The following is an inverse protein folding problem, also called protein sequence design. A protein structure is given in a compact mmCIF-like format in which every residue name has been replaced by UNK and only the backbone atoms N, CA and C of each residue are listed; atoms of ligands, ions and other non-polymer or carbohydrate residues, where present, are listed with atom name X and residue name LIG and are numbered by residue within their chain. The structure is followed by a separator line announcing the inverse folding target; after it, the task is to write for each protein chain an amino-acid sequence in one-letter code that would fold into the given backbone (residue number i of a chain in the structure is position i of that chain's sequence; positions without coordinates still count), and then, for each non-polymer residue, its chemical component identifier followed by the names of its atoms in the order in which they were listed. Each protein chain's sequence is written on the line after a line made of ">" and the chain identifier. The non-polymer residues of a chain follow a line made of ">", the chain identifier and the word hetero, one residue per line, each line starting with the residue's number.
data_IF_118840979088
#
_entry.id   IF_118840979088
#
_cell.length_a   1.000
_cell.length_b   1.000
_cell.length_c   1.000
_cell.angle_alpha   90.00
_cell.angle_beta   90.00
_cell.angle_gamma   90.00
#
_symmetry.space_group_name_H-M   'P 1'
#
loop_
_entity.id
_entity.type
_entity.pdbx_description
1 polymer ?
#
# COMPACT_ATOMS: atom_id res chain seq x y z
N UNK A 1 9.28 -40.63 -3.54
CA UNK A 1 7.97 -39.96 -2.47
C UNK A 1 8.46 -38.73 -2.74
N UNK A 2 6.90 -37.26 -2.27
CA UNK A 2 7.59 -35.90 -1.82
C UNK A 2 7.57 -35.93 -0.55
N UNK A 3 8.80 -34.76 -0.26
CA UNK A 3 9.93 -34.50 0.83
C UNK A 3 8.86 -33.58 1.82
N UNK A 4 7.72 -32.56 1.33
CA UNK A 4 7.23 -31.93 2.43
C UNK A 4 5.61 -31.95 1.96
N UNK A 5 4.85 -31.64 2.78
CA UNK A 5 3.69 -31.16 3.00
C UNK A 5 2.80 -30.37 3.69
N UNK A 6 3.33 -29.04 3.69
CA UNK A 6 3.29 -27.97 4.62
C UNK A 6 1.71 -27.14 4.60
N UNK A 7 1.29 -26.30 5.63
CA UNK A 7 -0.38 -25.57 5.69
C UNK A 7 -0.07 -24.89 6.41
N UNK A 8 -0.73 -23.13 5.57
CA UNK A 8 -0.44 -21.87 5.94
C UNK A 8 -1.24 -21.95 7.36
N UNK A 9 -1.11 -21.18 8.46
CA UNK A 9 -2.24 -20.72 9.34
C UNK A 9 -3.44 -21.10 9.24
N UNK A 10 -3.82 -20.11 7.96
CA UNK A 10 -5.59 -20.64 7.68
C UNK A 10 -5.94 -21.29 7.68
N UNK A 11 -5.38 -22.74 6.24
CA UNK A 11 -5.72 -24.12 6.15
C UNK A 11 -5.48 -24.75 7.54
N UNK A 12 -4.31 -24.86 8.89
CA UNK A 12 -5.07 -24.95 9.75
C UNK A 12 -5.90 -25.25 11.02
N UNK A 13 -6.32 -23.59 11.05
CA UNK A 13 -7.21 -23.11 12.15
C UNK A 13 -8.70 -24.02 10.78
N UNK A 14 -8.68 -23.75 10.02
CA UNK A 14 -10.10 -24.58 9.05
C UNK A 14 -9.76 -26.13 9.58
N UNK A 15 -9.15 -26.81 9.46
CA UNK A 15 -8.79 -28.27 9.48
C UNK A 15 -8.80 -28.71 11.26
N UNK A 16 -8.59 -27.67 12.18
CA UNK A 16 -8.73 -27.63 13.36
C UNK A 16 -10.05 -28.46 13.93
N UNK A 17 -10.00 -29.71 14.94
CA UNK A 17 -11.38 -30.17 15.46
C UNK A 17 -10.80 -29.31 16.94
N UNK A 18 -12.38 -28.80 17.62
CA UNK A 18 -12.90 -27.82 16.79
C UNK A 18 -12.50 -26.81 16.01
N UNK A 19 -13.21 -26.53 14.81
CA UNK A 19 -12.32 -25.52 13.99
C UNK A 19 -12.27 -24.12 14.53
N UNK A 20 -10.96 -23.78 14.06
CA UNK A 20 -10.43 -22.15 14.59
C UNK A 20 -10.80 -21.34 13.62
N UNK A 21 -11.47 -20.30 13.48
CA UNK A 21 -12.01 -18.98 12.88
C UNK A 21 -11.01 -18.72 12.53
N UNK A 22 -10.29 -18.21 11.64
CA UNK A 22 -9.53 -17.50 11.03
C UNK A 22 -9.87 -16.06 10.97
N UNK A 23 -9.17 -14.49 10.95
CA UNK A 23 -9.50 -13.01 10.35
C UNK A 23 -10.52 -13.01 9.64
N UNK A 24 -11.13 -12.26 9.45
CA UNK A 24 -12.08 -12.08 8.28
C UNK A 24 -11.02 -11.24 6.86
N UNK A 25 -10.24 -10.38 7.45
CA UNK A 25 -8.82 -10.02 6.81
C UNK A 25 -8.12 -11.20 5.80
N UNK A 26 -8.22 -12.37 6.17
CA UNK A 26 -7.49 -13.41 5.76
C UNK A 26 -8.28 -14.66 5.04
N UNK A 27 -9.58 -14.12 5.35
CA UNK A 27 -10.54 -14.96 4.94
C UNK A 27 -11.91 -14.66 4.82
N UNK A 28 -12.89 -14.99 3.75
CA UNK A 28 -13.87 -14.18 3.69
C UNK A 28 -14.04 -13.13 4.20
N UNK A 29 -13.40 -12.08 3.96
CA UNK A 29 -13.71 -10.70 4.07
C UNK A 29 -14.64 -10.00 3.10
N UNK A 30 -15.07 -8.54 3.10
CA UNK A 30 -15.17 -7.46 1.96
C UNK A 30 -14.04 -6.82 1.53
N UNK A 31 -14.25 -7.03 0.52
CA UNK A 31 -12.94 -6.12 -0.40
C UNK A 31 -13.81 -4.59 -0.56
N UNK A 32 -13.14 -3.50 0.39
CA UNK A 32 -12.82 -2.17 0.16
C UNK A 32 -12.42 -1.73 -0.73
N UNK A 33 -12.78 -0.47 -1.54
CA UNK A 33 -11.93 -0.17 -2.34
C UNK A 33 -11.50 1.72 -2.16
N UNK A 34 -10.47 2.38 -2.31
CA UNK A 34 -10.59 3.50 -2.14
C UNK A 34 -9.48 4.18 -3.46
N UNK A 35 -9.97 5.22 -3.94
CA UNK A 35 -8.93 6.06 -4.75
C UNK A 35 -8.93 7.36 -4.77
N UNK A 36 -8.11 7.89 -5.39
CA UNK A 36 -7.85 9.39 -5.61
C UNK A 36 -6.65 9.26 -6.80
N UNK A 37 -6.57 10.62 -7.24
CA UNK A 37 -5.53 11.19 -7.77
C UNK A 37 -5.32 13.00 -7.85
N UNK A 38 -3.84 13.00 -8.53
CA UNK A 38 -3.73 14.17 -8.62
C UNK A 38 -3.11 14.85 -9.99
N UNK A 39 -3.31 16.48 -10.30
CA UNK A 39 -1.92 17.00 -11.48
C UNK A 39 -0.77 16.85 -10.41
N UNK A 40 0.17 16.81 -11.16
CA UNK A 40 1.74 17.22 -10.96
C UNK A 40 1.88 18.22 -11.49
N UNK A 41 2.83 19.37 -11.15
CA UNK A 41 3.45 20.79 -11.67
C UNK A 41 4.41 19.72 -12.84
N UNK A 42 5.09 20.93 -13.46
CA UNK A 42 6.38 20.46 -14.23
C UNK A 42 7.74 20.84 -13.32
N UNK A 43 9.06 20.46 -13.61
CA UNK A 43 10.27 20.55 -12.10
C UNK A 43 10.19 20.53 -10.99
N UNK A 44 9.29 19.57 -10.51
CA UNK A 44 9.06 19.26 -9.01
C UNK A 44 10.48 18.82 -8.58
N UNK A 45 10.66 18.90 -7.31
CA UNK A 45 11.97 18.43 -6.61
C UNK A 45 11.70 17.01 -6.29
N UNK A 46 12.62 16.38 -6.14
CA UNK A 46 12.90 15.36 -4.93
C UNK A 46 12.34 15.23 -3.72
N UNK A 47 11.36 14.97 -3.16
CA UNK A 47 11.19 14.88 -1.46
C UNK A 47 9.50 15.63 -1.53
N UNK A 48 8.53 15.86 -2.74
CA UNK A 48 7.82 16.31 -2.92
C UNK A 48 6.36 15.56 -2.59
N UNK A 49 5.73 15.57 -2.12
CA UNK A 49 4.22 14.27 -1.67
C UNK A 49 3.20 14.65 -1.92
N UNK A 50 2.32 13.64 -2.56
CA UNK A 50 0.99 13.80 -2.92
C UNK A 50 0.23 12.67 -2.28
N UNK A 51 -0.63 13.31 -1.26
CA UNK A 51 -2.02 12.56 -1.02
C UNK A 51 -2.42 12.61 -1.66
N UNK A 52 -3.12 10.88 -1.44
CA UNK A 52 -4.45 10.44 -2.66
C UNK A 52 -5.22 10.12 -2.19
N UNK A 53 -5.25 8.72 -0.94
CA UNK A 53 -6.31 8.40 -0.13
C UNK A 53 -6.12 8.07 1.02
N UNK A 54 -7.01 7.39 1.66
CA UNK A 54 -6.62 6.90 3.21
C UNK A 54 -7.56 5.53 3.06
N UNK A 55 -6.44 5.34 4.22
CA UNK A 55 -6.66 3.70 4.92
C UNK A 55 -6.56 3.67 6.17
N UNK A 56 -7.84 2.35 6.94
CA UNK A 56 -7.91 2.85 8.37
C UNK A 56 -6.92 1.36 8.54
N UNK A 57 -6.28 1.82 10.02
CA UNK A 57 -5.29 0.94 10.79
C UNK A 57 -5.76 -0.69 10.80
N UNK A 58 -7.07 -0.77 10.77
CA UNK A 58 -7.26 -2.19 10.96
C UNK A 58 -7.14 -2.67 9.72
N UNK A 59 -7.20 -1.67 8.65
CA UNK A 59 -7.40 -2.63 7.44
C UNK A 59 -5.58 -3.66 6.81
N UNK A 60 -5.95 -4.67 6.00
CA UNK A 60 -5.66 -5.50 5.18
C UNK A 60 -5.14 -5.01 3.80
N UNK A 61 -4.16 -4.20 3.24
CA UNK A 61 -3.86 -4.14 1.87
C UNK A 61 -3.85 -5.17 0.97
N UNK A 62 -4.50 -4.96 0.14
CA UNK A 62 -4.62 -6.49 -0.80
C UNK A 62 -3.81 -5.68 -1.90
N UNK A 63 -4.03 -4.89 -2.32
CA UNK A 63 -3.65 -4.59 -3.92
C UNK A 63 -3.83 -2.69 -3.69
N UNK A 64 -2.39 -2.44 -4.32
CA UNK A 64 -2.01 -1.27 -4.80
C UNK A 64 -2.18 -1.24 -6.41
N UNK A 65 -2.85 -0.09 -6.68
CA UNK A 65 -3.16 -0.24 -8.32
C UNK A 65 -2.66 1.41 -8.43
N UNK A 66 -1.47 1.83 -9.74
CA UNK A 66 -0.98 3.12 -9.92
C UNK A 66 -2.05 3.42 -11.34
N UNK A 67 -2.01 4.57 -11.32
CA UNK A 67 -2.51 5.43 -12.98
C UNK A 67 -1.64 6.46 -13.14
N UNK A 68 -0.94 6.47 -13.87
CA UNK A 68 -0.75 7.69 -14.53
C UNK A 68 -0.56 8.01 -15.89
N UNK A 69 -0.75 9.33 -16.73
CA UNK A 69 -0.20 9.78 -17.70
C UNK A 69 1.00 9.74 -17.96
N UNK A 70 1.80 9.55 -19.32
CA UNK A 70 2.84 9.31 -18.97
C UNK A 70 3.82 10.76 -18.58
N UNK A 71 4.55 10.70 -17.76
CA UNK A 71 5.41 12.33 -16.85
C UNK A 71 7.04 12.39 -17.53
N UNK A 72 7.74 11.40 -18.78
CA UNK A 72 8.92 11.05 -19.16
C UNK A 72 9.74 11.10 -18.21
N UNK A 73 11.22 11.11 -18.61
CA UNK A 73 12.22 11.21 -18.09
C UNK A 73 12.62 10.01 -16.92
N UNK A 74 13.00 10.54 -15.90
CA UNK A 74 13.55 9.35 -14.45
C UNK A 74 12.26 9.76 -13.82
N UNK A 75 10.80 10.31 -14.37
CA UNK A 75 9.98 10.15 -13.37
C UNK A 75 9.83 9.23 -11.99
N UNK A 76 9.53 9.49 -10.36
CA UNK A 76 9.85 8.15 -9.77
C UNK A 76 9.01 8.39 -8.82
N UNK A 77 8.31 7.90 -7.90
CA UNK A 77 7.78 7.95 -6.72
C UNK A 77 7.90 6.97 -5.71
N UNK A 78 8.37 7.17 -4.17
CA UNK A 78 7.94 6.32 -3.55
C UNK A 78 6.51 5.98 -2.65
N UNK A 79 5.78 4.97 -2.35
CA UNK A 79 4.35 4.20 -1.87
C UNK A 79 4.34 4.47 -0.63
N UNK A 80 4.19 5.49 0.05
CA UNK A 80 4.03 5.13 1.43
C UNK A 80 2.56 5.21 2.29
N UNK A 81 3.11 5.40 3.74
CA UNK A 81 1.67 5.62 4.81
C UNK A 81 2.23 7.00 5.94
N UNK A 82 1.86 8.31 5.59
CA UNK A 82 1.90 9.23 6.73
C UNK A 82 0.51 9.49 7.12
N UNK A 83 0.61 9.73 8.57
CA UNK A 83 -0.28 10.55 9.18
C UNK A 83 -1.06 11.04 8.60
N UNK A 84 -2.45 11.20 8.64
CA UNK A 84 -3.72 12.23 7.99
C UNK A 84 -3.15 13.55 8.40
N UNK A 85 -3.65 14.70 7.13
CA UNK A 85 -3.14 15.75 7.45
C UNK A 85 -4.13 16.55 9.05
N UNK A 86 -5.18 15.65 9.44
CA UNK A 86 -5.66 16.29 10.87
C UNK A 86 -4.76 15.89 12.13
N UNK A 87 -3.54 15.09 11.20
CA UNK A 87 -3.16 14.62 12.89
C UNK A 87 -1.68 14.64 12.42
N UNK A 88 -1.49 15.98 11.84
CA UNK A 88 0.17 16.39 11.40
C UNK A 88 0.62 15.94 10.27
N UNK A 89 -0.07 15.55 9.48
CA UNK A 89 0.62 15.00 8.49
C UNK A 89 2.11 14.26 8.36
N UNK A 90 2.52 13.88 9.41
CA UNK A 90 4.14 13.44 9.87
C UNK A 90 3.94 12.11 8.92
N UNK A 91 5.52 12.04 8.13
CA UNK A 91 5.75 10.72 7.51
C UNK A 91 5.68 9.53 8.84
N UNK A 92 4.79 8.18 8.34
CA UNK A 92 5.10 7.01 9.06
C UNK A 92 6.08 6.27 8.47
N UNK A 93 5.77 5.93 7.31
CA UNK A 93 6.88 5.18 6.61
C UNK A 93 7.05 5.97 4.64
N UNK A 94 7.94 6.18 4.02
CA UNK A 94 7.40 7.08 3.06
C UNK A 94 7.91 5.94 1.53
N UNK A 95 8.68 4.45 1.52
CA UNK A 95 8.14 2.83 0.90
C UNK A 95 7.62 2.02 1.64
N UNK A 96 6.99 2.10 2.26
CA UNK A 96 6.24 1.17 2.94
C UNK A 96 5.28 0.09 1.99
N UNK A 97 4.71 0.50 0.87
CA UNK A 97 4.43 -0.24 -0.10
C UNK A 97 5.05 -0.16 -1.79
N UNK A 98 5.90 0.87 -1.93
CA UNK A 98 6.85 0.62 -2.88
C UNK A 98 7.59 1.61 -2.97
N UNK A 99 9.24 1.07 -3.55
CA UNK A 99 10.13 2.31 -3.30
C UNK A 99 10.55 2.80 -4.91
N UNK A 100 10.31 3.57 -5.07
CA UNK A 100 10.80 4.36 -6.76
C UNK A 100 9.70 3.68 -7.66
N UNK A 101 8.97 3.76 -7.50
CA UNK A 101 7.99 3.07 -8.55
C UNK A 101 7.81 4.13 -9.63
N UNK A 102 8.17 3.38 -10.73
CA UNK A 102 8.03 4.26 -12.28
C UNK A 102 7.06 5.15 -12.53
N UNK A 103 6.94 6.49 -13.14
CA UNK A 103 5.84 7.07 -13.23
C UNK A 103 5.85 7.16 -15.00
N UNK A 104 7.04 7.30 -15.89
CA UNK A 104 7.30 7.41 -16.50
C UNK A 104 6.81 7.15 -17.77
N UNK A 105 5.69 5.98 -18.01
CA UNK A 105 4.88 5.78 -18.97
C UNK A 105 3.95 5.83 -18.49
N UNK A 106 2.79 5.42 -19.78
CA UNK A 106 1.34 6.17 -19.39
C UNK A 106 1.02 4.50 -18.54
N UNK A 107 0.32 4.70 -17.20
CA UNK A 107 0.18 3.03 -16.66
C UNK A 107 -1.71 3.57 -16.75
N UNK A 108 -2.63 2.68 -16.29
CA UNK A 108 -3.50 2.26 -16.14
C UNK A 108 -4.01 1.26 -15.31
N UNK A 109 -4.33 1.50 -14.21
CA UNK A 109 -4.26 0.65 -12.72
C UNK A 109 -3.34 -0.47 -13.17
N UNK A 110 -2.46 0.00 -13.34
CA UNK A 110 -1.05 -1.47 -12.92
C UNK A 110 -0.59 -1.74 -11.78
N UNK A 111 -0.93 -2.92 -11.18
CA UNK A 111 -0.24 -3.16 -10.10
C UNK A 111 1.00 -3.15 -9.69
N UNK A 112 0.94 -2.37 -8.61
CA UNK A 112 2.62 -2.26 -7.94
C UNK A 112 3.01 -3.38 -7.23
N UNK A 113 4.22 -4.24 -7.33
CA UNK A 113 5.09 -5.30 -6.17
C UNK A 113 4.98 -4.78 -5.32
N UNK A 114 4.36 -5.21 -3.88
CA UNK A 114 4.83 -4.52 -2.75
C UNK A 114 5.67 -4.56 -2.73
N UNK A 115 7.26 -3.92 -2.02
CA UNK A 115 8.55 -4.44 -2.10
C UNK A 115 8.50 -4.97 -0.97
N UNK A 116 9.65 -6.37 -1.31
CA UNK A 116 9.52 -7.21 -0.28
C UNK A 116 10.48 -6.75 1.28
N UNK A 117 11.04 -5.75 1.20
CA UNK A 117 11.76 -4.94 2.26
C UNK A 117 11.40 -4.63 3.17
N UNK A 118 10.35 -3.98 3.43
CA UNK A 118 9.22 -3.50 4.55
C UNK A 118 8.08 -4.31 4.38
N UNK A 119 7.15 -4.47 3.43
CA UNK A 119 6.18 -5.26 3.92
C UNK A 119 6.23 -6.70 3.14
N UNK A 120 6.87 -7.52 3.82
CA UNK A 120 7.34 -8.69 3.52
C UNK A 120 6.62 -9.82 3.62
N UNK A 121 6.94 -10.66 2.91
CA UNK A 121 5.20 -11.89 2.85
C UNK A 121 4.70 -12.05 4.03
N UNK A 122 5.40 -12.20 5.18
CA UNK A 122 4.93 -12.48 6.73
C UNK A 122 3.85 -11.18 6.97
N UNK A 123 4.08 -9.99 6.34
CA UNK A 123 3.17 -8.42 6.77
C UNK A 123 2.22 -8.69 6.06
N UNK A 124 2.28 -8.88 4.49
CA UNK A 124 1.51 -8.77 3.79
C UNK A 124 0.02 -9.62 4.48
N UNK A 125 0.04 -10.30 5.09
CA UNK A 125 -0.93 -10.86 6.17
C UNK A 125 -1.40 -10.11 6.86
N UNK A 126 -1.09 -9.46 7.16
CA UNK A 126 -0.93 -8.77 8.54
C UNK A 126 -1.72 -6.88 8.70
N UNK A 127 -2.58 -6.62 9.17
CA UNK A 127 -3.50 -5.21 9.11
C UNK A 127 -2.08 -4.13 9.03
N UNK A 128 -2.73 -3.05 9.05
CA UNK A 128 -1.74 -1.93 8.79
C UNK A 128 -0.86 -1.80 10.18
N UNK A 129 -1.25 -1.45 11.79
CA UNK A 129 -0.93 -1.45 12.84
C UNK A 129 0.16 -2.17 12.70
N UNK A 130 -0.20 -3.75 12.14
CA UNK A 130 0.60 -4.99 13.14
C UNK A 130 2.01 -4.50 12.29
N UNK A 131 1.51 -4.36 10.94
CA UNK A 131 3.04 -4.65 9.61
C UNK A 131 3.63 -3.38 9.98
N UNK A 132 3.21 -2.15 10.87
CA UNK A 132 4.18 -1.37 11.07
C UNK A 132 4.88 -1.52 12.68
N UNK A 133 4.56 -2.44 12.84
CA UNK A 133 5.19 -3.01 14.38
C UNK A 133 4.43 -2.04 15.51
N UNK A 134 3.10 -1.73 15.69
CA UNK A 134 2.37 -1.61 16.88
C UNK A 134 1.96 -2.31 17.85
N UNK A 135 1.82 -1.94 18.88
CA UNK A 135 1.22 -2.84 19.29
C UNK A 135 -0.08 -3.16 19.91
N UNK A 136 -0.83 -2.17 19.19
CA UNK A 136 -2.33 -2.14 19.84
C UNK A 136 -2.88 -1.39 17.87
N UNK A 137 -4.07 -1.44 17.74
CA UNK A 137 -4.82 -0.78 16.74
C UNK A 137 -4.59 0.86 17.31
N UNK A 138 -4.16 1.60 16.39
CA UNK A 138 -4.24 3.06 16.73
C UNK A 138 -5.54 3.63 16.54
N UNK A 139 -6.76 2.85 15.51
CA UNK A 139 -7.98 3.46 15.66
C UNK A 139 -8.14 4.71 14.72
N UNK A 140 -7.29 4.81 13.66
CA UNK A 140 -7.02 5.41 13.21
C UNK A 140 -6.96 5.29 11.55
N UNK A 141 -6.93 6.43 10.83
CA UNK A 141 -6.30 6.05 9.18
C UNK A 141 -5.28 6.92 9.16
N UNK A 142 -4.47 6.45 7.99
CA UNK A 142 -3.44 6.79 7.29
C UNK A 142 -3.49 6.85 5.84
N UNK A 143 -2.74 8.02 5.76
CA UNK A 143 -2.58 8.28 4.16
C UNK A 143 -1.44 7.88 3.31
N UNK A 144 -2.10 7.45 2.21
CA UNK A 144 -1.28 7.16 1.14
C UNK A 144 -0.62 8.20 0.23
N UNK A 145 0.29 8.05 0.30
CA UNK A 145 1.21 8.87 -0.27
C UNK A 145 2.14 8.83 -1.45
N UNK A 146 2.25 9.80 -2.50
CA UNK A 146 3.38 9.70 -3.40
C UNK A 146 4.64 10.72 -2.60
N UNK A 147 5.38 10.24 -2.45
CA UNK A 147 6.78 11.06 -1.83
C UNK A 147 8.09 10.60 -3.83
N UNK A 148 8.44 11.70 -4.06
CA UNK A 148 9.00 11.82 -5.54
C UNK A 148 10.37 11.60 -5.31
N UNK A 149 11.10 10.53 -5.99
CA UNK A 149 12.70 10.02 -5.35
C UNK A 149 13.50 10.83 -6.62
N UNK A 150 12.66 11.09 -7.81
CA UNK A 150 13.31 11.94 -9.17
C UNK A 150 12.59 13.15 -9.54
N UNK A 151 13.21 13.95 -10.42
CA UNK A 151 12.58 15.51 -10.60
C UNK A 151 11.11 14.64 -11.92
N UNK A 152 10.08 15.86 -11.44
CA UNK A 152 9.10 14.93 -12.33
C UNK A 152 9.32 16.49 -13.78
N UNK A 153 10.00 16.09 -14.81
CA UNK A 153 10.16 17.24 -15.96
C UNK A 153 8.88 17.69 -16.55
N UNK A 154 7.84 16.97 -16.73
CA UNK A 154 6.49 17.03 -16.89
C UNK A 154 5.31 16.59 -16.10
N UNK A 155 4.67 17.77 -15.95
CA UNK A 155 3.15 17.56 -14.95
C UNK A 155 2.49 16.84 -15.68
N UNK A 156 1.75 15.84 -14.86
CA UNK A 156 0.67 15.07 -15.51
C UNK A 156 0.11 14.39 -14.58
N UNK A 157 -0.77 13.88 -14.76
CA UNK A 157 -2.20 13.30 -13.86
C UNK A 157 -1.10 11.90 -13.21
N UNK A 158 -1.71 11.35 -11.88
CA UNK A 158 -1.41 10.37 -11.06
C UNK A 158 -2.49 10.21 -10.45
N UNK A 159 -2.87 9.16 -10.16
CA UNK A 159 -3.50 7.88 -9.09
C UNK A 159 -3.47 6.96 -8.92
N UNK A 160 -3.96 6.71 -7.40
CA UNK A 160 -4.04 5.36 -6.95
C UNK A 160 -5.22 5.48 -6.51
N UNK A 161 -5.37 3.61 -6.50
CA UNK A 161 -6.45 2.84 -5.81
C UNK A 161 -6.03 1.71 -4.93
N UNK A 162 -6.28 1.75 -3.86
CA UNK A 162 -5.84 0.64 -3.03
C UNK A 162 -6.87 -0.43 -2.44
N UNK A 163 -7.23 -1.26 -2.57
CA UNK A 163 -8.06 -2.61 -2.07
C UNK A 163 -7.76 -3.11 -0.82
N UNK A 164 -8.69 -3.19 -0.02
CA UNK A 164 -8.25 -3.41 1.28
C UNK A 164 -9.50 -4.25 1.93
N UNK A 165 -9.03 -5.44 2.94
CA UNK A 165 -9.96 -5.93 4.02
C UNK A 165 -9.59 -5.20 5.62
N UNK A 166 -10.69 -5.98 6.44
CA UNK A 166 -10.56 -5.47 7.66
C UNK A 166 -10.75 -6.40 8.48
#
# INVERSE_FOLDING_TARGET
>A
MATEALKSPVITNRDASPRVTSGAHLSDGLVHETYGHVTTTSAVTTGSTYRLCSVPSNARVSEILISTAAMGGSSAADIGLYQTTANGGAVVDADFFAAAATLVNALTNSQIAMTQTVNTITKQGQRVWEALGLSADTLRSYDVVLTTTATITTGALVGVKVRYTL
#
